data_IF_553962044484
#
_entry.id   IF_553962044484
#
_cell.length_a   1.000
_cell.length_b   1.000
_cell.length_c   1.000
_cell.angle_alpha   90.00
_cell.angle_beta   90.00
_cell.angle_gamma   90.00
#
_symmetry.space_group_name_H-M   'P 1'
#
loop_
_entity.id
_entity.type
_entity.pdbx_description
1 polymer ?
#
# COMPACT_ATOMS: atom_id res chain seq x y z
N UNK A 1 -0.53 -23.69 9.80
CA UNK A 1 -0.95 -22.48 10.19
C UNK A 1 0.54 -21.27 10.90
N UNK A 2 0.66 -20.43 10.22
CA UNK A 2 1.76 -19.51 10.41
C UNK A 2 2.02 -18.38 10.02
N UNK A 3 1.25 -17.48 11.10
CA UNK A 3 0.94 -16.07 10.85
C UNK A 3 2.42 -15.55 11.70
N UNK A 4 2.92 -14.92 11.31
CA UNK A 4 3.89 -13.84 12.69
C UNK A 4 3.23 -12.42 12.59
N UNK A 5 3.25 -11.76 14.01
CA UNK A 5 3.00 -10.18 14.52
C UNK A 5 3.62 -9.81 15.43
N UNK A 6 4.75 -9.16 14.77
CA UNK A 6 5.51 -8.02 15.60
C UNK A 6 4.94 -7.53 16.72
N UNK A 7 6.14 -6.58 17.36
CA UNK A 7 5.81 -5.88 18.55
C UNK A 7 4.99 -4.80 17.60
N UNK A 8 3.87 -4.13 18.74
CA UNK A 8 3.45 -2.60 18.49
C UNK A 8 2.45 -2.41 17.28
N UNK A 9 2.18 -3.74 16.52
CA UNK A 9 0.69 -3.78 15.58
C UNK A 9 0.03 -3.39 16.15
N UNK A 10 -0.42 -2.60 15.07
CA UNK A 10 -1.95 -1.96 15.15
C UNK A 10 -2.88 -2.64 14.08
N UNK A 11 -4.18 -3.84 14.57
CA UNK A 11 -5.34 -4.40 13.92
C UNK A 11 -6.21 -3.89 13.81
N UNK A 12 -7.47 -3.43 12.55
CA UNK A 12 -8.59 -3.05 12.50
C UNK A 12 -9.13 -3.85 12.43
N UNK A 13 -10.53 -4.23 12.58
CA UNK A 13 -11.71 -4.83 12.45
C UNK A 13 -11.96 -5.54 11.21
N UNK A 14 -11.70 -6.78 11.04
CA UNK A 14 -12.22 -7.21 9.54
C UNK A 14 -10.90 -7.68 8.68
N UNK A 15 -9.56 -7.37 9.26
CA UNK A 15 -8.49 -7.93 8.74
C UNK A 15 -8.09 -9.44 8.84
N UNK A 16 -7.69 -9.49 7.55
CA UNK A 16 -7.42 -11.11 7.22
C UNK A 16 -5.85 -11.12 7.07
N UNK A 17 -5.28 -11.70 8.16
CA UNK A 17 -4.20 -12.88 7.63
C UNK A 17 -4.47 -14.48 7.08
N UNK A 18 -4.22 -14.25 5.63
CA UNK A 18 -4.77 -15.41 5.39
C UNK A 18 -3.96 -16.24 4.82
N UNK A 19 -4.22 -17.59 4.30
CA UNK A 19 -2.91 -18.78 3.50
C UNK A 19 -3.58 -18.64 2.37
N UNK A 20 -2.23 -18.85 1.37
CA UNK A 20 -2.61 -19.40 -0.14
C UNK A 20 -2.51 -20.65 -0.12
N UNK A 21 -2.17 -21.63 0.58
CA UNK A 21 -1.56 -22.87 0.32
C UNK A 21 -2.36 -24.17 1.17
N UNK A 22 -2.99 -25.14 0.90
CA UNK A 22 -3.36 -25.94 1.95
C UNK A 22 -2.37 -27.25 2.66
N UNK A 23 -0.78 -26.88 2.08
CA UNK A 23 0.48 -27.37 2.57
C UNK A 23 0.58 -27.18 4.19
N UNK A 24 1.20 -27.94 5.19
CA UNK A 24 1.58 -27.33 6.26
C UNK A 24 2.85 -26.61 6.07
N UNK A 25 3.52 -25.57 5.44
CA UNK A 25 4.56 -24.77 5.37
C UNK A 25 4.13 -23.66 5.85
N UNK A 26 5.30 -22.63 5.97
CA UNK A 26 4.60 -21.00 6.02
C UNK A 26 4.13 -20.24 4.69
N UNK A 27 2.99 -20.18 5.11
CA UNK A 27 2.01 -19.58 4.05
C UNK A 27 1.00 -18.56 4.52
N UNK A 28 0.93 -17.96 5.88
CA UNK A 28 0.22 -17.24 6.17
C UNK A 28 1.29 -15.89 6.11
N UNK A 29 1.14 -14.24 6.16
CA UNK A 29 2.25 -12.96 6.51
C UNK A 29 3.04 -13.24 7.70
N UNK A 30 4.17 -12.47 7.78
CA UNK A 30 4.62 -11.81 8.62
C UNK A 30 4.51 -10.36 8.61
N UNK A 31 4.08 -9.90 9.71
CA UNK A 31 3.53 -8.63 10.00
C UNK A 31 5.20 -7.92 10.60
N UNK A 32 5.90 -7.11 10.44
CA UNK A 32 7.15 -6.52 11.21
C UNK A 32 6.46 -5.58 12.41
N UNK A 33 7.10 -4.99 13.07
CA UNK A 33 6.79 -4.40 14.19
C UNK A 33 6.13 -2.54 13.36
N UNK A 34 5.37 -2.29 14.58
CA UNK A 34 5.01 -0.89 14.18
C UNK A 34 4.06 -0.67 12.81
N UNK A 35 3.67 -1.78 12.46
CA UNK A 35 2.82 -1.56 11.15
C UNK A 35 1.65 -1.70 11.56
N UNK A 36 0.64 -0.53 10.69
CA UNK A 36 -0.62 -0.13 11.26
C UNK A 36 -1.62 -0.95 9.93
N UNK A 37 -2.53 -1.96 9.95
CA UNK A 37 -3.56 -2.31 9.46
C UNK A 37 -4.62 -1.88 9.61
N UNK A 38 -5.34 -1.47 8.41
CA UNK A 38 -6.79 -0.65 8.38
C UNK A 38 -8.02 -1.43 8.41
N UNK A 39 -9.01 -0.85 8.66
CA UNK A 39 -9.82 -2.22 8.56
C UNK A 39 -10.44 -2.97 7.47
N UNK A 40 -10.69 -4.33 7.30
CA UNK A 40 -11.06 -4.62 6.23
C UNK A 40 -10.25 -4.91 5.42
N UNK A 41 -8.63 -5.15 5.87
CA UNK A 41 -7.90 -5.11 4.45
C UNK A 41 -7.40 -6.83 4.59
N UNK A 42 -7.18 -6.85 3.69
CA UNK A 42 -6.66 -8.68 3.72
C UNK A 42 -5.03 -8.83 3.24
N UNK A 43 -4.32 -9.64 3.94
CA UNK A 43 -2.78 -9.87 3.51
C UNK A 43 -2.44 -11.42 3.31
N UNK A 44 -2.40 -11.47 2.05
CA UNK A 44 -2.47 -12.87 1.47
C UNK A 44 -1.04 -13.47 1.30
N UNK A 45 -1.06 -14.94 2.34
CA UNK A 45 0.32 -15.85 1.45
C UNK A 45 1.69 -15.77 2.63
N UNK A 46 2.43 -16.11 2.08
CA UNK A 46 3.72 -16.15 2.93
C UNK A 46 4.81 -14.99 2.95
N UNK A 47 4.28 -14.19 2.92
CA UNK A 47 4.78 -12.56 2.33
C UNK A 47 5.21 -12.12 3.98
N UNK A 48 5.64 -10.47 3.88
CA UNK A 48 6.41 -9.80 4.97
C UNK A 48 6.20 -8.45 4.17
N UNK A 49 5.32 -7.89 5.83
CA UNK A 49 4.62 -6.37 5.71
C UNK A 49 6.04 -5.72 6.49
N UNK A 50 6.69 -4.94 5.70
CA UNK A 50 8.02 -4.20 6.65
C UNK A 50 7.62 -3.76 7.71
N UNK A 51 8.40 -3.10 8.77
CA UNK A 51 7.98 -2.79 9.89
C UNK A 51 7.78 -1.03 9.49
N UNK A 52 6.86 -0.32 10.47
CA UNK A 52 6.25 0.98 10.08
C UNK A 52 5.32 1.31 9.05
N UNK A 53 5.15 0.42 8.27
CA UNK A 53 4.68 0.02 7.11
C UNK A 53 2.97 0.47 7.22
N UNK A 54 2.15 0.72 6.36
CA UNK A 54 0.38 1.07 6.79
C UNK A 54 -0.09 0.23 5.48
N UNK A 55 -1.01 -0.32 5.80
CA UNK A 55 -2.49 -0.88 5.03
C UNK A 55 -3.15 -0.12 5.17
N UNK A 56 -3.56 0.43 4.15
CA UNK A 56 -5.22 1.03 3.91
C UNK A 56 -6.34 0.26 4.25
N UNK A 57 -7.60 0.53 4.39
CA UNK A 57 -8.04 -0.23 5.02
C UNK A 57 -9.20 -0.92 3.86
N UNK A 58 -9.53 -1.74 3.65
CA UNK A 58 -10.04 -2.91 2.54
C UNK A 58 -9.07 -3.33 1.58
N UNK A 59 -7.82 -2.97 1.64
CA UNK A 59 -6.40 -3.39 0.42
C UNK A 59 -6.73 -4.43 1.00
N UNK A 60 -5.79 -5.21 -0.64
CA UNK A 60 -5.49 -6.51 -1.29
C UNK A 60 -4.05 -6.68 -1.30
N UNK A 61 -3.45 -7.54 0.21
CA UNK A 61 -1.53 -7.48 -0.17
C UNK A 61 -1.69 -8.53 -0.21
N UNK A 62 -0.63 -8.90 -1.63
CA UNK A 62 -0.51 -10.15 -2.06
C UNK A 62 1.24 -10.53 -2.44
N UNK A 63 2.05 -9.63 -2.23
CA UNK A 63 3.11 -8.98 -2.41
C UNK A 63 4.08 -8.65 -1.39
N UNK A 64 5.46 -8.80 -1.11
CA UNK A 64 5.93 -8.01 0.19
C UNK A 64 5.85 -6.28 -0.09
N UNK A 65 5.94 -6.02 1.29
CA UNK A 65 6.13 -5.00 1.40
C UNK A 65 7.09 -4.22 2.32
N UNK A 66 7.74 -3.87 1.48
CA UNK A 66 8.85 -3.01 2.28
C UNK A 66 8.90 -1.82 3.20
N UNK A 67 9.75 -2.34 4.06
CA UNK A 67 9.43 -0.99 5.45
C UNK A 67 9.08 0.44 5.16
N UNK A 68 8.75 1.36 6.04
CA UNK A 68 8.27 2.50 5.70
C UNK A 68 7.05 2.37 4.33
N UNK A 69 6.40 1.88 4.13
CA UNK A 69 5.44 1.85 2.83
C UNK A 69 4.49 2.15 3.59
N UNK A 70 3.17 2.60 2.60
CA UNK A 70 1.76 2.32 2.32
C UNK A 70 1.74 1.60 1.34
N UNK A 71 0.21 0.73 1.29
CA UNK A 71 0.16 0.38 0.65
C UNK A 71 -1.67 0.50 0.30
N UNK A 72 -1.65 1.00 -0.41
CA UNK A 72 -3.53 0.52 -0.47
C UNK A 72 -4.21 -0.03 -1.85
N UNK A 73 -5.61 0.20 -2.26
CA UNK A 73 -6.16 -0.56 -2.92
C UNK A 73 -6.12 -2.22 -3.10
N UNK A 74 -6.94 -2.61 -4.46
CA UNK A 74 -7.22 -3.94 -4.62
C UNK A 74 -6.99 -3.73 -6.24
N UNK A 75 -5.73 -5.04 -6.60
CA UNK A 75 -4.86 -5.10 -5.40
C UNK A 75 -3.71 -4.22 -5.16
N UNK A 76 -3.46 -4.27 -3.67
CA UNK A 76 -2.47 -3.24 -2.44
C UNK A 76 -1.06 -3.12 -4.12
N UNK A 77 -1.05 -2.09 -4.15
CA UNK A 77 0.17 -0.99 -4.29
C UNK A 77 0.76 -0.20 -3.93
N UNK A 78 1.81 -0.75 -3.68
CA UNK A 78 2.97 0.25 -2.46
C UNK A 78 3.46 1.42 -3.28
N UNK A 79 3.53 2.43 -2.43
CA UNK A 79 3.54 3.51 -2.07
C UNK A 79 4.84 4.04 -1.50
N UNK A 80 5.81 3.93 -1.46
CA UNK A 80 7.10 4.21 -0.65
C UNK A 80 6.56 5.95 0.04
N UNK A 81 7.22 5.68 1.14
CA UNK A 81 6.91 7.26 2.19
C UNK A 81 8.22 8.13 2.36
N UNK A 82 8.25 9.28 2.22
CA UNK A 82 9.46 10.01 1.83
C UNK A 82 9.44 10.56 3.30
N UNK A 83 10.22 10.84 3.49
CA UNK A 83 10.59 11.41 5.01
C UNK A 83 10.13 11.00 6.33
N UNK A 84 9.39 9.73 6.70
CA UNK A 84 9.51 9.94 7.86
C UNK A 84 10.59 9.59 8.78
N UNK A 85 10.43 10.83 9.92
CA UNK A 85 11.40 11.32 11.05
C UNK A 85 10.75 10.19 12.12
N UNK A 86 12.22 9.38 12.39
CA UNK A 86 11.41 7.77 13.27
C UNK A 86 11.44 8.58 15.12
N UNK A 87 10.84 9.76 15.18
CA UNK A 87 10.64 10.82 16.97
C UNK A 87 9.29 10.10 17.37
N UNK A 88 8.83 9.14 18.02
CA UNK A 88 8.35 9.02 19.11
C UNK A 88 7.13 7.91 18.40
N UNK A 89 6.98 6.82 19.04
CA UNK A 89 6.04 5.38 18.62
C UNK A 89 5.00 6.06 18.99
N UNK A 90 4.27 6.50 17.79
CA UNK A 90 2.55 7.03 18.19
C UNK A 90 1.76 6.20 16.63
N UNK A 91 1.17 5.20 17.16
CA UNK A 91 0.12 4.46 16.13
C UNK A 91 -0.20 5.95 15.08
N UNK A 92 0.07 5.80 14.51
CA UNK A 92 -0.47 6.69 13.08
C UNK A 92 -1.98 6.35 12.68
N UNK A 93 -2.99 7.07 13.13
CA UNK A 93 -4.68 6.49 12.75
C UNK A 93 -4.95 7.15 11.79
N UNK A 94 -4.44 8.18 11.08
CA UNK A 94 -4.56 8.65 10.10
C UNK A 94 -4.97 8.48 8.73
N UNK A 95 -5.83 7.29 8.72
CA UNK A 95 -6.19 6.16 8.00
C UNK A 95 -7.22 7.31 6.79
N UNK A 96 -7.32 8.56 6.90
CA UNK A 96 -7.60 9.46 5.93
C UNK A 96 -6.48 10.02 4.92
N UNK A 97 -5.40 10.17 5.26
CA UNK A 97 -4.29 10.59 4.66
C UNK A 97 -3.62 9.57 4.21
N UNK A 98 -4.18 9.14 3.51
CA UNK A 98 -3.10 7.57 2.73
C UNK A 98 -3.57 8.78 0.68
N UNK A 99 -2.28 8.04 0.08
CA UNK A 99 -2.73 8.59 -0.95
C UNK A 99 -3.73 8.34 -2.25
N UNK A 100 -4.55 9.08 -2.50
CA UNK A 100 -5.50 8.77 -3.20
C UNK A 100 -4.85 8.13 -4.90
N UNK A 101 -5.01 6.97 -5.10
CA UNK A 101 -4.92 6.70 -6.51
C UNK A 101 -5.55 7.40 -7.76
N UNK A 102 -6.86 7.79 -7.35
CA UNK A 102 -7.94 8.33 -8.06
C UNK A 102 -7.10 9.43 -8.87
N UNK A 103 -7.07 10.64 -8.16
CA UNK A 103 -6.49 12.04 -7.69
C UNK A 103 -5.07 11.78 -8.85
N UNK A 104 -4.06 11.31 -8.18
CA UNK A 104 -2.90 10.77 -8.88
C UNK A 104 -3.12 10.24 -10.49
N UNK A 105 -4.18 9.48 -11.04
CA UNK A 105 -4.91 9.21 -11.72
C UNK A 105 -5.02 10.38 -12.79
N UNK A 106 -6.19 11.19 -12.34
CA UNK A 106 -6.97 12.60 -12.79
C UNK A 106 -5.93 13.14 -13.24
N UNK A 107 -4.29 13.82 -12.17
CA UNK A 107 -3.28 14.87 -12.42
C UNK A 107 -2.27 14.09 -13.69
N UNK A 108 -2.22 12.65 -13.74
CA UNK A 108 -1.50 12.23 -14.80
C UNK A 108 -2.69 12.49 -16.42
N UNK A 109 -3.78 11.95 -16.52
CA UNK A 109 -4.35 12.42 -17.64
C UNK A 109 -4.34 13.82 -18.06
N UNK A 110 -4.54 14.47 -17.64
CA UNK A 110 -4.54 15.82 -17.66
C UNK A 110 -2.94 16.62 -18.35
N UNK A 111 -2.17 16.27 -17.94
CA UNK A 111 -0.96 15.99 -18.07
C UNK A 111 -0.30 15.43 -19.47
N UNK A 112 -1.11 13.99 -20.15
CA UNK A 112 -1.44 13.77 -21.10
C UNK A 112 -2.23 14.14 -22.27
N UNK A 113 -3.27 14.78 -21.94
CA UNK A 113 -3.84 15.60 -22.61
C UNK A 113 -3.03 16.64 -22.86
N UNK A 114 -2.75 17.75 -22.20
CA UNK A 114 -1.76 18.52 -22.21
C UNK A 114 -0.75 18.01 -23.36
N UNK A 115 -0.04 17.64 -23.25
CA UNK A 115 1.25 16.81 -23.84
C UNK A 115 0.54 16.39 -25.57
N UNK A 116 -0.64 15.62 -25.38
CA UNK A 116 -1.36 15.09 -26.74
C UNK A 116 -1.61 17.01 -28.00
N UNK A 117 -1.95 17.62 -26.72
CA UNK A 117 -2.45 19.22 -27.51
C UNK A 117 -1.38 19.86 -27.81
N UNK A 118 -0.14 19.76 -27.23
CA UNK A 118 0.91 20.70 -28.05
C UNK A 118 1.48 19.89 -28.63
N UNK A 119 1.43 18.82 -29.22
CA UNK A 119 1.75 17.81 -29.90
C UNK A 119 1.30 18.40 -31.34
N UNK A 120 -0.15 18.09 -31.31
CA UNK A 120 -0.81 18.75 -32.37
C UNK A 120 -0.67 19.97 -32.68
N UNK A 121 -0.59 20.84 -32.17
CA UNK A 121 0.00 22.03 -32.26
C UNK A 121 1.31 22.04 -33.26
N UNK A 122 2.51 21.69 -33.11
CA UNK A 122 3.74 21.66 -33.94
C UNK A 122 3.53 20.45 -35.29
N UNK A 123 2.87 19.77 -35.15
CA UNK A 123 2.49 18.96 -36.58
C UNK A 123 1.44 20.06 -37.42
N UNK A 124 0.84 21.16 -36.91
CA UNK A 124 0.16 21.72 -37.54
C UNK A 124 0.21 23.09 -38.38
N UNK A 125 1.99 23.87 -37.36
CA UNK A 125 2.65 24.65 -37.81
C UNK A 125 3.89 24.17 -38.61
N UNK A 126 4.23 22.83 -39.07
CA UNK A 126 5.63 22.12 -39.69
C UNK A 126 4.70 21.91 -40.80
N UNK A 127 3.35 22.19 -40.94
CA UNK A 127 2.96 22.21 -42.44
C UNK A 127 2.70 23.43 -43.32
#
# INVERSE_FOLDING_TARGET
ETAEVGENVTLYHGVTLGGTSGEKVKRHPTIEDGVVVGAGAKILGPIVVGRNSRIGANAVVIKEVPPNSVVVGIPGKVIKREGVSQEGYKPDLEHGQLPDLLEALIARVEELEKHCANQKEKFEVEK
#
